data_IF_303547568549
#
_entry.id   IF_303547568549
#
_cell.length_a   1.000
_cell.length_b   1.000
_cell.length_c   1.000
_cell.angle_alpha   90.00
_cell.angle_beta   90.00
_cell.angle_gamma   90.00
#
_symmetry.space_group_name_H-M   'P 1'
#
loop_
_entity.id
_entity.type
_entity.pdbx_description
1 polymer ?
#
# COMPACT_ATOMS: atom_id res chain seq x y z
N UNK A 1 -3.25 9.17 -25.14
CA UNK A 1 -2.61 9.66 -24.12
C UNK A 1 -3.76 8.79 -23.10
N UNK A 2 -3.09 7.23 -22.59
CA UNK A 2 -3.67 6.50 -21.84
C UNK A 2 -4.57 6.39 -21.35
N UNK A 3 -5.95 6.81 -21.14
CA UNK A 3 -6.89 7.02 -20.03
C UNK A 3 -6.90 6.26 -18.83
N UNK A 4 -5.62 5.07 -18.34
CA UNK A 4 -5.42 4.38 -17.26
C UNK A 4 -4.42 5.14 -16.82
N UNK A 5 -3.33 5.34 -17.64
CA UNK A 5 -2.41 6.07 -17.24
C UNK A 5 -2.63 7.23 -16.90
N UNK A 6 -3.41 7.93 -16.85
CA UNK A 6 -4.12 9.43 -16.61
C UNK A 6 -5.01 9.39 -15.38
N UNK A 7 -5.50 8.30 -15.21
CA UNK A 7 -6.40 8.14 -13.65
C UNK A 7 -5.43 7.65 -12.91
N UNK A 8 -4.63 6.80 -12.91
CA UNK A 8 -3.27 6.16 -12.03
C UNK A 8 -2.91 7.63 -11.07
N UNK A 9 -2.59 8.78 -11.98
CA UNK A 9 -1.92 9.85 -11.21
C UNK A 9 -2.58 10.07 -9.82
N UNK A 10 -3.85 9.83 -10.13
CA UNK A 10 -5.00 10.41 -8.72
C UNK A 10 -5.26 9.21 -7.84
N UNK A 11 -4.03 8.05 -7.72
CA UNK A 11 -4.03 7.16 -6.72
C UNK A 11 -3.13 7.40 -6.05
N UNK A 12 -3.07 7.41 -4.75
CA UNK A 12 -2.01 8.12 -3.32
C UNK A 12 -0.91 7.23 -3.55
N UNK A 13 -0.91 5.66 -3.70
CA UNK A 13 0.23 5.30 -3.38
C UNK A 13 0.77 5.01 -4.92
N UNK A 14 0.36 5.35 -5.76
CA UNK A 14 0.96 5.28 -7.62
C UNK A 14 1.93 6.88 -7.55
N UNK A 15 1.05 7.92 -6.98
CA UNK A 15 1.41 9.43 -6.53
C UNK A 15 2.95 9.71 -5.91
N UNK A 16 2.65 8.48 -4.61
CA UNK A 16 4.08 8.49 -3.89
C UNK A 16 5.10 7.77 -4.43
N UNK A 17 5.14 6.91 -5.23
CA UNK A 17 6.34 5.92 -6.23
C UNK A 17 6.58 7.00 -7.13
N UNK A 18 5.42 7.55 -7.68
CA UNK A 18 6.07 8.84 -8.87
C UNK A 18 7.34 10.20 -7.97
N UNK A 19 6.69 10.32 -7.02
CA UNK A 19 7.23 11.61 -6.14
C UNK A 19 8.98 10.83 -5.62
N UNK A 20 8.86 9.63 -5.11
CA UNK A 20 9.94 9.07 -5.08
C UNK A 20 10.92 8.74 -6.11
N UNK A 21 10.54 8.11 -7.12
CA UNK A 21 11.74 7.74 -8.36
C UNK A 21 11.29 8.39 -9.41
N UNK A 22 9.96 8.97 -9.72
CA UNK A 22 9.97 9.80 -11.11
C UNK A 22 10.06 8.55 -12.18
N UNK A 23 10.74 8.87 -13.08
CA UNK A 23 11.41 8.10 -14.20
C UNK A 23 12.09 6.89 -14.21
N UNK A 24 13.03 7.23 -13.21
CA UNK A 24 14.09 6.40 -12.33
C UNK A 24 13.96 4.69 -12.78
N UNK A 25 14.93 3.86 -13.19
CA UNK A 25 14.66 2.83 -12.78
C UNK A 25 14.65 2.41 -11.41
N UNK A 26 14.10 1.84 -10.56
CA UNK A 26 14.00 1.82 -8.95
C UNK A 26 13.15 -0.34 -8.76
N UNK A 27 13.97 -0.59 -7.47
CA UNK A 27 13.72 -1.66 -7.30
C UNK A 27 12.49 -1.51 -5.95
N UNK A 28 10.99 -2.71 -6.07
CA UNK A 28 10.00 -2.18 -5.47
C UNK A 28 9.94 -3.46 -5.12
N UNK A 29 9.87 -4.01 -3.20
CA UNK A 29 8.79 -4.63 -2.45
C UNK A 29 7.86 -4.56 -2.58
N UNK A 30 6.87 -4.80 -3.25
CA UNK A 30 5.50 -4.68 -3.09
C UNK A 30 4.69 -5.84 -1.64
N UNK A 31 4.31 -5.49 -0.35
CA UNK A 31 3.98 -6.46 0.93
C UNK A 31 2.75 -6.31 0.53
N UNK A 32 1.88 -7.63 0.21
CA UNK A 32 0.55 -7.96 0.31
C UNK A 32 0.05 -7.72 -1.31
N UNK A 33 0.83 -8.55 -2.33
CA UNK A 33 1.32 -8.44 -4.05
C UNK A 33 0.34 -9.36 -4.51
N UNK A 34 -1.01 -9.17 -4.05
CA UNK A 34 -2.14 -9.34 -4.47
C UNK A 34 -2.80 -8.89 -5.36
N UNK A 35 -4.42 -9.35 -5.83
CA UNK A 35 -4.88 -8.50 -7.17
C UNK A 35 -4.68 -7.81 -7.93
N UNK A 36 -3.73 -8.15 -9.09
CA UNK A 36 -2.84 -7.53 -10.38
C UNK A 36 -2.49 -6.45 -9.74
N UNK A 37 -1.56 -6.40 -9.09
CA UNK A 37 -0.85 -5.10 -8.34
C UNK A 37 0.40 -5.24 -9.36
N UNK A 38 1.34 -6.34 -9.95
CA UNK A 38 2.36 -6.13 -10.42
C UNK A 38 1.72 -5.21 -12.10
N UNK A 39 0.55 -6.00 -12.64
CA UNK A 39 0.27 -5.40 -13.52
C UNK A 39 0.26 -3.77 -13.98
N UNK A 40 -0.20 -3.27 -12.59
CA UNK A 40 -0.65 -1.99 -12.29
C UNK A 40 0.00 -1.28 -12.17
N UNK A 41 1.63 -1.41 -11.35
CA UNK A 41 2.80 -1.43 -11.24
C UNK A 41 3.68 -0.85 -12.49
N UNK A 42 3.81 -1.88 -12.80
CA UNK A 42 4.65 -2.10 -14.49
C UNK A 42 3.76 -1.33 -15.62
N UNK A 43 2.54 -0.94 -16.21
CA UNK A 43 1.56 -0.15 -16.29
C UNK A 43 2.07 1.19 -16.29
N UNK A 44 2.36 1.49 -15.22
CA UNK A 44 2.86 2.97 -14.58
C UNK A 44 4.63 3.13 -14.90
N UNK A 45 5.22 2.36 -14.27
CA UNK A 45 6.73 2.70 -13.86
C UNK A 45 7.32 0.63 -14.82
N UNK A 46 7.36 0.83 -16.38
CA UNK A 46 7.91 -0.18 -16.97
C UNK A 46 9.17 -0.10 -16.52
N UNK A 47 9.99 0.48 -15.85
CA UNK A 47 11.26 0.45 -15.36
C UNK A 47 11.86 -0.35 -14.33
N UNK A 48 10.55 -0.35 -13.77
CA UNK A 48 10.33 -1.13 -12.08
C UNK A 48 10.86 -2.15 -11.81
N UNK A 49 11.87 -2.14 -11.49
CA UNK A 49 11.91 -4.30 -10.90
C UNK A 49 11.11 -4.46 -9.83
N UNK A 50 9.53 -5.19 -9.98
CA UNK A 50 9.45 -5.43 -8.89
C UNK A 50 9.54 -6.65 -8.09
N UNK A 51 8.95 -6.93 -7.31
CA UNK A 51 9.21 -7.93 -6.53
C UNK A 51 8.03 -8.24 -5.32
N UNK A 52 7.34 -9.15 -5.66
CA UNK A 52 6.22 -9.91 -4.80
C UNK A 52 6.30 -10.30 -3.32
N UNK A 53 5.44 -9.86 -2.49
CA UNK A 53 5.41 -10.79 -1.18
C UNK A 53 4.08 -10.89 -0.57
N UNK A 54 3.73 -11.99 -0.85
CA UNK A 54 2.86 -12.21 -0.10
C UNK A 54 2.47 -13.72 1.05
N UNK A 55 1.17 -13.82 1.65
CA UNK A 55 1.07 -14.92 2.37
C UNK A 55 0.91 -16.37 1.51
N UNK A 56 0.36 -15.84 0.44
CA UNK A 56 -0.14 -16.78 -0.69
C UNK A 56 -0.08 -16.26 -2.33
N UNK A 57 0.36 -17.14 -2.90
CA UNK A 57 0.79 -16.31 -4.61
C UNK A 57 -0.23 -16.35 -5.14
N UNK A 58 -1.32 -17.02 -4.79
CA UNK A 58 -2.60 -17.29 -5.90
C UNK A 58 -3.51 -16.03 -5.37
N UNK A 59 -3.48 -15.17 -4.66
CA UNK A 59 -4.38 -13.71 -3.98
C UNK A 59 -4.68 -13.00 -5.35
N UNK A 60 -5.38 -13.58 -6.28
CA UNK A 60 -5.93 -12.80 -7.32
C UNK A 60 -4.62 -12.39 -8.22
N UNK A 61 -3.80 -13.14 -8.38
CA UNK A 61 -2.76 -13.35 -9.34
C UNK A 61 -2.85 -14.05 -10.51
N UNK A 62 -2.65 -13.78 -11.65
CA UNK A 62 -2.77 -14.29 -13.38
C UNK A 62 -1.04 -14.68 -13.71
N UNK A 63 -1.05 -15.72 -14.12
CA UNK A 63 0.44 -15.62 -14.89
C UNK A 63 1.01 -14.47 -15.47
N UNK A 64 0.15 -14.32 -15.79
CA UNK A 64 1.14 -12.49 -16.27
C UNK A 64 1.40 -11.62 -15.33
N UNK A 65 0.45 -11.88 -14.40
CA UNK A 65 1.29 -10.68 -12.88
C UNK A 65 2.61 -11.32 -12.79
N UNK A 66 2.44 -12.48 -12.56
CA UNK A 66 3.92 -13.48 -12.55
C UNK A 66 5.02 -13.13 -13.33
N UNK A 67 4.80 -12.85 -14.79
CA UNK A 67 6.05 -12.80 -15.77
C UNK A 67 6.42 -11.51 -15.38
N UNK A 68 6.04 -10.62 -15.14
CA UNK A 68 6.17 -9.30 -14.60
C UNK A 68 6.74 -9.20 -13.35
N UNK A 69 7.13 -9.94 -12.71
CA UNK A 69 7.93 -10.03 -11.55
C UNK A 69 8.93 -10.54 -11.54
N UNK A 70 10.06 -9.62 -10.69
CA UNK A 70 11.48 -10.36 -10.80
C UNK A 70 11.52 -11.22 -10.09
N UNK A 71 10.89 -11.04 -8.40
CA UNK A 71 10.55 -12.26 -7.70
C UNK A 71 9.02 -12.21 -7.17
N UNK A 72 9.26 -13.48 -6.30
CA UNK A 72 7.69 -13.38 -5.61
C UNK A 72 8.39 -14.37 -4.40
N UNK A 73 7.92 -13.27 -3.08
CA UNK A 73 8.23 -14.36 -1.82
C UNK A 73 7.11 -14.46 -1.40
N UNK A 74 6.60 -15.74 -1.36
CA UNK A 74 5.67 -16.54 -0.47
C UNK A 74 5.87 -16.97 0.85
N UNK A 75 5.45 -16.30 1.93
CA UNK A 75 6.04 -16.18 3.30
C UNK A 75 4.68 -15.55 4.20
N UNK A 76 4.61 -16.05 5.28
CA UNK A 76 3.92 -15.49 6.89
C UNK A 76 4.92 -14.46 7.26
N UNK A 77 4.55 -13.12 6.97
CA UNK A 77 5.87 -12.34 8.07
C UNK A 77 5.59 -12.08 9.13
N UNK A 78 4.70 -12.88 9.87
CA UNK A 78 4.23 -12.76 10.88
C UNK A 78 5.46 -13.65 11.56
N UNK A 79 6.11 -14.37 11.38
CA UNK A 79 7.27 -15.50 11.50
C UNK A 79 8.46 -14.61 11.66
N UNK A 80 8.15 -13.48 10.76
CA UNK A 80 9.63 -12.54 11.19
C UNK A 80 10.66 -13.32 10.06
N UNK A 81 10.36 -14.60 9.67
CA UNK A 81 11.47 -15.47 9.22
C UNK A 81 12.22 -14.71 7.67
N UNK A 82 12.76 -13.40 7.49
CA UNK A 82 12.81 -12.33 6.19
C UNK A 82 14.09 -12.93 6.01
N UNK A 83 15.31 -14.10 6.40
CA UNK A 83 16.70 -14.29 5.28
C UNK A 83 16.40 -14.53 3.99
N UNK A 84 15.80 -14.66 3.08
CA UNK A 84 15.45 -14.81 1.93
C UNK A 84 15.45 -13.44 0.99
N UNK A 85 15.25 -12.59 1.63
CA UNK A 85 14.90 -11.23 1.36
C UNK A 85 16.24 -10.60 1.66
N UNK A 86 16.63 -10.12 0.45
CA UNK A 86 18.12 -9.55 0.43
C UNK A 86 18.35 -8.04 1.33
N UNK A 87 19.21 -8.06 1.94
CA UNK A 87 19.49 -6.31 2.78
C UNK A 87 19.51 -5.27 1.98
N UNK A 88 19.67 -4.57 2.05
CA UNK A 88 20.13 -2.66 1.45
C UNK A 88 19.84 -3.39 0.08
N UNK A 89 18.32 -3.88 -0.71
CA UNK A 89 18.37 -4.06 -2.39
C UNK A 89 17.27 -3.27 -2.49
N UNK A 90 16.64 -3.16 -2.15
CA UNK A 90 15.21 -2.46 -2.45
C UNK A 90 15.41 -0.95 -2.44
N UNK A 91 14.75 -0.23 -3.01
CA UNK A 91 15.09 1.31 -3.17
C UNK A 91 13.62 1.61 -2.73
N UNK A 92 12.70 1.14 -2.76
CA UNK A 92 11.23 1.13 -2.00
C UNK A 92 10.59 -0.01 -1.76
N UNK A 93 10.36 0.11 -0.48
CA UNK A 93 8.96 -0.87 0.00
C UNK A 93 7.69 -0.31 0.53
N UNK A 94 6.34 -1.29 -0.12
CA UNK A 94 4.96 -0.11 0.16
C UNK A 94 4.35 -2.13 0.96
N UNK A 95 3.55 -1.14 1.86
CA UNK A 95 2.54 -1.97 2.33
C UNK A 95 1.05 -1.31 2.48
N UNK A 96 0.07 -1.52 1.37
CA UNK A 96 -0.64 -1.23 1.31
C UNK A 96 -2.17 -2.25 1.39
N UNK A 97 -3.03 -1.76 2.85
CA UNK A 97 -3.92 -2.48 3.44
C UNK A 97 -3.24 -3.63 3.86
N UNK A 98 -2.26 -4.10 4.33
CA UNK A 98 -1.56 -5.33 5.25
C UNK A 98 -1.36 -5.39 6.60
N UNK A 99 -0.79 -4.32 6.92
CA UNK A 99 -0.44 -3.91 8.48
C UNK A 99 -1.46 -4.88 9.33
N UNK A 100 -2.72 -4.10 9.25
CA UNK A 100 -3.97 -4.17 10.23
C UNK A 100 -4.37 -5.30 10.12
N UNK A 101 -3.76 -6.98 9.47
CA UNK A 101 -4.43 -8.04 8.77
C UNK A 101 -3.10 -8.76 10.28
N UNK A 102 -1.93 -8.14 10.44
CA UNK A 102 -0.84 -8.53 11.30
C UNK A 102 -0.83 -8.23 12.84
N UNK A 103 -0.82 -9.49 13.51
CA UNK A 103 -1.34 -9.34 15.10
C UNK A 103 0.39 -8.62 15.65
N UNK A 104 1.15 -8.70 15.31
CA UNK A 104 2.89 -8.31 15.39
C UNK A 104 3.05 -7.21 14.32
N UNK A 105 2.62 -6.82 13.47
CA UNK A 105 2.99 -5.37 12.38
C UNK A 105 3.97 -4.82 12.44
N UNK A 106 4.30 -3.99 13.62
CA UNK A 106 4.70 -3.27 14.45
C UNK A 106 6.34 -3.77 14.07
N UNK A 107 6.31 -5.28 14.75
CA UNK A 107 7.86 -5.97 14.02
C UNK A 107 8.27 -6.38 12.91
N UNK A 108 7.08 -6.76 11.92
CA UNK A 108 7.23 -6.82 10.84
C UNK A 108 7.64 -5.18 10.19
N UNK A 109 7.51 -4.07 10.36
CA UNK A 109 7.44 -3.24 9.86
C UNK A 109 9.27 -2.66 10.18
N UNK A 110 9.66 -3.14 11.35
CA UNK A 110 10.85 -3.07 11.49
C UNK A 110 12.40 -3.84 10.96
N UNK A 111 11.48 -5.80 11.10
CA UNK A 111 12.26 -6.04 10.37
C UNK A 111 11.85 -5.93 8.63
N UNK A 112 11.75 -5.13 8.00
CA UNK A 112 11.93 -4.99 6.79
C UNK A 112 12.92 -3.77 6.28
N UNK A 113 12.99 -3.16 7.51
CA UNK A 113 13.59 -1.70 7.46
C UNK A 113 15.21 -2.28 6.82
N UNK A 114 15.84 -3.34 7.13
CA UNK A 114 17.26 -3.91 6.53
C UNK A 114 17.10 -4.08 5.31
N UNK A 115 15.73 -4.49 4.69
CA UNK A 115 15.88 -4.83 3.02
C UNK A 115 15.53 -3.77 2.68
N UNK A 116 15.47 -2.09 3.16
CA UNK A 116 15.66 -1.18 2.33
C UNK A 116 17.40 -0.49 2.49
N UNK A 117 17.42 -0.03 1.19
CA UNK A 117 18.66 0.55 1.28
C UNK A 117 18.91 1.71 2.16
N UNK A 118 20.22 2.23 1.86
CA UNK A 118 20.30 3.86 3.01
C UNK A 118 19.59 4.69 2.07
N UNK A 119 19.14 5.46 2.35
CA UNK A 119 18.11 6.50 1.77
C UNK A 119 16.64 5.92 0.81
N UNK A 120 15.81 4.93 1.24
CA UNK A 120 15.15 4.03 0.45
C UNK A 120 13.88 4.57 1.60
N UNK A 121 12.91 4.03 0.39
CA UNK A 121 11.52 4.60 1.21
C UNK A 121 10.62 4.04 1.55
N UNK A 122 9.70 3.36 2.34
CA UNK A 122 8.81 3.01 2.82
C UNK A 122 7.24 3.62 3.20
N UNK A 123 6.17 3.42 2.09
CA UNK A 123 5.42 4.00 1.86
C UNK A 123 4.16 2.68 2.84
N UNK A 124 3.46 3.25 4.32
CA UNK A 124 2.07 2.38 4.77
C UNK A 124 1.31 2.92 4.39
N UNK A 125 0.09 2.34 4.02
CA UNK A 125 -1.28 2.89 4.09
C UNK A 125 -2.27 1.79 4.67
N UNK A 126 -3.47 1.93 5.94
CA UNK A 126 -3.61 1.01 6.29
C UNK A 126 -5.08 2.01 6.95
N UNK A 127 -6.57 1.08 7.28
CA UNK A 127 -7.54 1.31 7.66
C UNK A 127 -6.93 2.52 9.40
N UNK A 128 -7.31 4.23 9.26
CA UNK A 128 -7.12 4.51 10.66
C UNK A 128 -7.81 4.68 11.76
N UNK A 129 -7.85 4.89 12.72
CA UNK A 129 -8.70 5.19 14.05
C UNK A 129 -10.24 5.32 13.50
N UNK A 130 -10.60 6.45 12.28
CA UNK A 130 -11.70 6.91 12.55
C UNK A 130 -12.54 6.07 11.91
N UNK A 131 -11.77 5.09 10.83
CA UNK A 131 -12.79 4.02 10.00
C UNK A 131 -13.42 3.18 11.11
N UNK A 132 -13.31 2.95 12.28
CA UNK A 132 -13.64 2.16 13.36
C UNK A 132 -15.20 3.12 13.41
N UNK A 133 -15.67 3.96 13.19
CA UNK A 133 -16.63 4.75 13.66
C UNK A 133 -17.20 5.27 12.65
N UNK A 134 -16.95 5.02 11.63
CA UNK A 134 -18.07 4.60 10.21
C UNK A 134 -18.85 3.80 10.15
N UNK A 135 -19.76 3.58 9.29
CA UNK A 135 -21.16 2.98 9.10
C UNK A 135 -20.15 1.42 8.78
N UNK A 136 -21.00 0.56 8.80
CA UNK A 136 -20.60 -0.88 8.26
C UNK A 136 -20.94 -0.75 6.79
N UNK A 137 -20.42 -0.94 5.46
CA UNK A 137 -20.75 -1.26 4.17
C UNK A 137 -20.06 -2.18 3.80
N UNK A 138 -20.83 -2.97 2.38
CA UNK A 138 -20.20 -3.54 1.32
C UNK A 138 -19.16 -3.02 0.75
N UNK A 139 -18.07 -3.69 0.66
CA UNK A 139 -16.97 -3.56 0.15
C UNK A 139 -15.67 -2.77 1.23
N UNK A 140 -16.29 -2.61 2.20
CA UNK A 140 -15.26 -2.03 3.34
C UNK A 140 -15.53 -0.74 3.56
N UNK A 141 -15.99 -0.39 4.72
CA UNK A 141 -16.54 1.18 5.12
C UNK A 141 -15.96 1.41 6.62
N UNK A 142 -15.96 0.37 7.46
CA UNK A 142 -15.88 0.35 9.02
C UNK A 142 -14.71 -0.54 9.09
N UNK A 143 -13.62 -0.40 9.73
CA UNK A 143 -12.97 -1.55 10.23
C UNK A 143 -13.08 -2.71 10.21
N UNK A 144 -14.62 -2.82 10.93
CA UNK A 144 -15.00 -4.35 10.97
C UNK A 144 -15.77 -5.12 10.15
N UNK A 145 -15.93 -4.81 8.90
CA UNK A 145 -16.21 -5.14 7.96
C UNK A 145 -15.28 -5.91 7.28
N UNK A 146 -14.39 -6.05 7.26
CA UNK A 146 -13.06 -7.36 7.25
C UNK A 146 -13.11 -8.05 8.82
N UNK A 147 -13.15 -9.21 8.68
CA UNK A 147 -13.39 -10.39 9.69
C UNK A 147 -11.11 -9.94 10.03
N UNK A 148 -10.84 -10.31 8.93
CA UNK A 148 -9.82 -10.03 9.15
C UNK A 148 -8.50 -9.21 9.51
N UNK A 149 -9.56 -8.63 10.13
CA UNK A 149 -8.28 -7.06 10.47
C UNK A 149 -8.40 -7.15 12.13
N UNK A 150 -7.38 -7.25 12.40
CA UNK A 150 -6.95 -7.42 13.78
C UNK A 150 -6.59 -6.18 14.34
N UNK A 151 -5.58 -5.48 14.00
CA UNK A 151 -4.84 -4.56 14.58
C UNK A 151 -5.36 -2.76 13.97
N UNK A 152 -5.66 -1.73 14.97
CA UNK A 152 -5.75 -0.42 14.27
C UNK A 152 -4.64 0.26 14.59
N UNK A 153 -4.33 1.10 13.75
CA UNK A 153 -2.68 1.92 14.17
C UNK A 153 -3.25 3.81 14.26
N UNK A 154 -2.43 4.08 14.37
CA UNK A 154 -2.33 5.68 13.57
C UNK A 154 -1.26 6.12 13.73
N UNK A 155 -1.24 7.02 12.55
CA UNK A 155 0.44 7.38 11.94
C UNK A 155 1.08 8.02 12.89
N UNK A 156 0.52 8.52 13.97
CA UNK A 156 1.35 9.69 15.37
C UNK A 156 2.21 8.45 16.12
N UNK A 157 1.48 6.76 16.60
CA UNK A 157 1.84 6.07 16.78
C UNK A 157 3.30 5.51 15.65
N UNK A 158 3.07 4.96 14.96
CA UNK A 158 4.32 4.67 13.76
C UNK A 158 4.87 5.25 13.49
N UNK A 159 4.76 6.52 13.02
CA UNK A 159 5.95 7.80 13.13
C UNK A 159 6.52 7.91 14.24
N UNK A 160 6.50 7.93 15.33
CA UNK A 160 7.48 7.68 16.52
C UNK A 160 8.40 6.32 16.23
N UNK A 161 7.79 4.92 16.26
CA UNK A 161 8.43 3.93 15.88
C UNK A 161 9.38 4.24 14.39
N UNK A 162 9.10 4.46 13.77
CA UNK A 162 10.30 4.80 12.73
C UNK A 162 10.91 5.95 12.97
N UNK A 163 10.76 6.87 13.91
CA UNK A 163 11.65 8.20 13.73
C UNK A 163 12.56 7.64 15.12
N UNK A 164 12.04 6.55 16.13
CA UNK A 164 13.40 5.84 17.09
C UNK A 164 13.93 4.66 16.54
N UNK A 165 13.67 4.08 15.13
CA UNK A 165 14.38 3.27 14.58
C UNK A 165 15.30 4.28 13.07
N UNK A 166 15.65 5.32 13.45
CA UNK A 166 16.43 6.23 12.53
C UNK A 166 16.12 6.50 11.36
N UNK A 167 14.35 6.64 11.15
CA UNK A 167 13.99 6.97 9.73
C UNK A 167 13.59 8.48 9.59
N UNK A 168 13.61 9.41 8.72
CA UNK A 168 12.65 10.18 8.60
C UNK A 168 11.68 10.32 8.66
N UNK A 169 10.43 10.65 8.48
CA UNK A 169 8.94 10.65 8.39
C UNK A 169 8.44 12.05 6.94
N UNK A 170 8.41 11.60 6.09
CA UNK A 170 8.34 12.28 4.55
C UNK A 170 6.76 13.04 4.94
N UNK A 171 5.69 11.99 5.47
CA UNK A 171 4.23 12.81 5.00
C UNK A 171 3.59 11.58 5.90
N UNK A 172 3.03 11.97 6.37
CA UNK A 172 1.60 11.29 7.10
C UNK A 172 0.25 11.83 7.51
N UNK A 173 -0.73 11.22 7.92
CA UNK A 173 -2.08 11.78 8.19
C UNK A 173 -3.07 11.23 7.12
N UNK A 174 -4.51 11.65 7.20
CA UNK A 174 -5.26 10.79 6.22
C UNK A 174 -5.06 10.47 4.71
N UNK A 175 -5.53 9.70 5.19
CA UNK A 175 -5.15 9.89 3.00
C UNK A 175 -6.43 10.19 2.40
N UNK A 176 -6.20 11.15 1.01
CA UNK A 176 -7.22 11.61 0.47
C UNK A 176 -6.32 12.12 -0.71
N UNK A 177 -8.07 11.55 -1.57
CA UNK A 177 -7.36 11.44 -3.47
C UNK A 177 -8.45 13.00 -3.67
N UNK A 178 -8.08 14.00 -4.11
CA UNK A 178 -9.00 14.98 -4.64
C UNK A 178 -10.07 14.48 -5.87
N UNK A 179 -8.50 13.76 -6.52
CA UNK A 179 -9.62 13.37 -8.02
C UNK A 179 -10.67 12.52 -7.90
N UNK A 180 -10.71 11.53 -6.64
CA UNK A 180 -11.49 11.14 -6.45
C UNK A 180 -12.90 11.17 -5.52
N UNK A 181 -12.56 12.18 -5.11
CA UNK A 181 -13.50 12.60 -4.47
C UNK A 181 -14.23 13.50 -5.38
N UNK A 182 -13.98 14.21 -6.25
CA UNK A 182 -14.91 14.70 -7.57
C UNK A 182 -15.09 14.09 -8.24
N UNK A 183 -14.49 12.54 -8.98
CA UNK A 183 -15.05 11.59 -9.25
C UNK A 183 -16.27 11.01 -8.67
N UNK A 184 -16.23 11.07 -7.58
CA UNK A 184 -17.40 10.05 -6.38
C UNK A 184 -18.55 10.16 -6.67
N UNK A 185 -19.44 11.45 -7.07
CA UNK A 185 -21.20 11.33 -7.75
C UNK A 185 -21.04 10.79 -9.29
N UNK A 186 -20.02 10.68 -9.75
CA UNK A 186 -20.26 9.81 -11.27
C UNK A 186 -20.30 8.60 -11.07
N UNK A 187 -19.32 8.23 -9.95
CA UNK A 187 -19.08 6.86 -9.58
C UNK A 187 -20.00 6.24 -9.22
N UNK A 188 -20.82 7.19 -8.20
CA UNK A 188 -22.14 6.82 -7.65
C UNK A 188 -23.21 6.50 -8.94
N UNK A 189 -23.26 7.61 -9.84
CA UNK A 189 -24.09 7.13 -10.62
C UNK A 189 -23.76 6.11 -11.80
N UNK A 190 -22.69 5.79 -12.33
CA UNK A 190 -22.43 4.47 -12.84
C UNK A 190 -22.85 3.25 -12.00
N UNK A 191 -22.53 3.31 -10.76
CA UNK A 191 -22.87 2.06 -9.86
C UNK A 191 -24.59 1.79 -9.61
N UNK A 192 -24.69 2.92 -9.85
CA UNK A 192 -26.49 2.60 -9.97
C UNK A 192 -27.11 2.38 -11.28
N UNK A 193 -26.85 3.28 -12.61
CA UNK A 193 -26.96 2.47 -13.72
C UNK A 193 -26.59 1.58 -14.31
N UNK A 194 -25.39 1.03 -13.54
CA UNK A 194 -25.17 -0.76 -13.67
C UNK A 194 -25.90 -1.54 -13.18
N UNK A 195 -27.06 -1.27 -12.36
CA UNK A 195 -27.57 -2.26 -11.31
C UNK A 195 -26.85 -2.87 -10.28
N UNK A 196 -25.16 -2.18 -9.72
CA UNK A 196 -24.43 -3.00 -9.03
C UNK A 196 -24.78 -2.39 -7.63
N UNK A 197 -24.32 -3.13 -6.54
CA UNK A 197 -24.42 -2.57 -5.21
C UNK A 197 -23.67 -1.41 -4.99
N UNK A 198 -23.86 -0.39 -4.16
CA UNK A 198 -22.90 0.11 -3.88
C UNK A 198 -21.61 -0.30 -3.05
N UNK A 199 -20.48 0.26 -3.22
CA UNK A 199 -19.00 -0.24 -2.50
C UNK A 199 -18.60 0.76 -1.45
N UNK A 200 -17.83 0.90 -0.21
CA UNK A 200 -17.54 1.44 0.85
C UNK A 200 -16.77 2.58 0.00
N UNK A 201 -15.43 1.68 -1.00
CA UNK A 201 -14.53 2.15 -0.94
C UNK A 201 -14.50 3.18 -1.91
N UNK A 202 -15.55 3.73 -2.10
CA UNK A 202 -15.84 5.34 -2.94
C UNK A 202 -15.91 6.33 -1.98
N UNK A 203 -16.18 6.05 -0.49
CA UNK A 203 -16.70 7.23 0.13
C UNK A 203 -15.24 7.45 0.77
N UNK A 204 -14.36 6.43 0.70
CA UNK A 204 -12.78 6.08 1.32
C UNK A 204 -12.26 8.06 1.62
N UNK A 205 -11.98 8.19 0.31
CA UNK A 205 -10.91 9.78 0.15
C UNK A 205 -11.86 10.94 1.21
N UNK A 206 -13.37 10.54 1.19
CA UNK A 206 -13.93 11.78 1.29
C UNK A 206 -14.32 11.89 3.00
N UNK A 207 -14.36 10.27 3.67
CA UNK A 207 -14.66 10.57 4.96
C UNK A 207 -13.24 10.22 5.78
N UNK A 208 -12.42 9.67 4.99
CA UNK A 208 -10.96 9.65 5.34
C UNK A 208 -10.62 8.10 6.13
N UNK A 209 -10.98 7.21 5.74
CA UNK A 209 -11.25 5.50 5.85
C UNK A 209 -9.88 5.11 6.35
N UNK A 210 -8.83 5.54 5.57
CA UNK A 210 -7.31 5.57 5.37
C UNK A 210 -6.67 6.22 6.07
N UNK A 211 -5.41 6.24 6.66
CA UNK A 211 -3.86 6.77 7.09
C UNK A 211 -2.93 6.01 6.27
N UNK A 212 -2.22 7.01 5.73
CA UNK A 212 -0.86 6.99 5.59
C UNK A 212 0.11 7.39 6.34
N UNK A 213 1.28 6.83 5.79
CA UNK A 213 2.85 7.09 6.91
C UNK A 213 3.93 7.14 5.54
N UNK A 214 4.63 7.68 5.28
CA UNK A 214 5.79 7.82 4.00
C UNK A 214 7.24 8.04 5.01
N UNK A 215 8.12 7.52 4.92
CA UNK A 215 9.25 7.60 5.37
C UNK A 215 10.49 6.81 4.15
N UNK A 216 11.40 7.65 5.10
CA UNK A 216 12.52 7.37 4.52
C UNK A 216 13.92 7.00 5.29
N UNK A 217 14.62 5.63 4.97
CA UNK A 217 15.60 5.57 5.79
C UNK A 217 16.65 6.09 5.74
N UNK A 218 17.63 6.54 6.80
CA UNK A 218 18.41 7.96 6.75
C UNK A 218 19.65 7.01 5.83
N UNK A 219 19.87 7.76 4.67
CA UNK A 219 21.12 7.91 4.16
C UNK A 219 22.21 7.25 4.60
N UNK A 220 22.61 7.46 5.72
CA UNK A 220 23.94 7.76 6.44
C UNK A 220 23.82 6.20 7.22
N UNK A 221 23.42 5.69 6.85
CA UNK A 221 22.94 4.32 7.64
C UNK A 221 23.62 3.01 6.92
#
# INVERSE_FOLDING_TARGET
>A
MNVRLFASRFVPKINFLNKSFGKKPFRLLDVGAGNHSATKIKSVFPSCEYHGLDLNKDYNNSEEDFALMHAFYEMDLTQLKMETIPNNYFDGIWLVHVVEHLYNGEEVMKALLPKLKPGGYMYIEYPGIKSTKLPSMYGSLNFKDDPTHVRIYSYQKLSNLFTENNCLVLGKGVRRSFGFIIAMPFRILAYWLSGKKLIGNIFWDILGFAEYLWIQKNPNQ
#
